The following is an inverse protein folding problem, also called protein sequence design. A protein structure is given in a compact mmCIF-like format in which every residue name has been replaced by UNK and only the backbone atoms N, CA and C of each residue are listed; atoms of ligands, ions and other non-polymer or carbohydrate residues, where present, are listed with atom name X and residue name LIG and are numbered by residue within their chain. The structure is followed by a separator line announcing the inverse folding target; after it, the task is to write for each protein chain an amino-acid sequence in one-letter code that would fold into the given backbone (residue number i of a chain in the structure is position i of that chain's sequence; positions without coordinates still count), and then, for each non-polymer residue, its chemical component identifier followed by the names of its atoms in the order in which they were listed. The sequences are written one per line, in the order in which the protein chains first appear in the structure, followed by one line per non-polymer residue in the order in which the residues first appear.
data_IF_976351055837
#
_entry.id   IF_976351055837
#
_cell.length_a   1.000
_cell.length_b   1.000
_cell.length_c   1.000
_cell.angle_alpha   90.00
_cell.angle_beta   90.00
_cell.angle_gamma   90.00
#
_symmetry.space_group_name_H-M   'P 1'
#
loop_
_entity.id
_entity.type
_entity.pdbx_description
1 polymer ?
#
# COMPACT_ATOMS: atom_id res chain seq x y z
N UNK A 1 5.35 -42.73 -10.00
CA UNK A 1 4.68 -42.80 -9.44
C UNK A 1 4.92 -40.80 -8.19
N UNK A 2 6.08 -41.10 -7.15
CA UNK A 2 6.56 -40.48 -6.37
C UNK A 2 6.94 -38.95 -7.04
N UNK A 3 7.73 -39.25 -8.07
CA UNK A 3 8.19 -38.26 -8.98
C UNK A 3 7.02 -37.51 -9.50
N UNK A 4 5.53 -38.07 -10.16
CA UNK A 4 4.51 -37.16 -10.45
C UNK A 4 3.65 -36.52 -9.53
N UNK A 5 3.96 -37.03 -8.50
CA UNK A 5 3.09 -36.37 -6.97
C UNK A 5 3.95 -35.18 -6.40
N UNK A 6 5.52 -34.76 -6.67
CA UNK A 6 6.08 -33.74 -6.14
C UNK A 6 5.51 -32.78 -7.28
N UNK A 7 5.84 -33.43 -9.16
CA UNK A 7 5.67 -32.07 -9.87
C UNK A 7 4.18 -32.02 -10.01
N UNK A 8 3.08 -32.45 -9.66
CA UNK A 8 1.38 -32.25 -9.14
C UNK A 8 1.22 -30.92 -7.95
N UNK A 9 2.16 -31.03 -6.78
CA UNK A 9 2.44 -30.99 -5.81
C UNK A 9 2.80 -29.29 -5.50
N UNK A 10 3.96 -28.92 -6.91
CA UNK A 10 4.33 -28.22 -6.62
C UNK A 10 3.64 -27.03 -8.06
N UNK A 11 2.69 -27.63 -8.75
CA UNK A 11 1.74 -26.93 -9.46
C UNK A 11 0.84 -26.18 -8.90
N UNK A 12 0.34 -27.08 -7.93
CA UNK A 12 -0.79 -26.56 -6.89
C UNK A 12 -0.41 -25.28 -6.03
N UNK A 13 0.67 -25.46 -5.48
CA UNK A 13 1.56 -24.23 -4.86
C UNK A 13 1.98 -23.25 -5.58
N UNK A 14 2.18 -23.56 -6.98
CA UNK A 14 2.16 -21.83 -7.91
C UNK A 14 0.48 -21.33 -7.81
N UNK A 15 -0.08 -22.14 -8.18
CA UNK A 15 -1.74 -21.54 -8.44
C UNK A 15 -1.77 -20.47 -7.03
N UNK A 16 -1.45 -20.33 -5.52
CA UNK A 16 -1.76 -19.60 -4.86
C UNK A 16 -1.03 -18.22 -4.20
N UNK A 17 -0.24 -18.03 -5.58
CA UNK A 17 0.73 -16.60 -5.88
C UNK A 17 -0.54 -15.47 -5.60
N UNK A 18 -1.45 -14.91 -4.70
CA UNK A 18 -1.96 -14.09 -4.26
C UNK A 18 -1.08 -12.50 -4.22
N UNK A 19 -1.11 -11.37 -4.53
CA UNK A 19 -0.51 -10.42 -4.07
C UNK A 19 -0.94 -10.18 -2.19
N UNK A 20 0.22 -10.79 -1.73
CA UNK A 20 -0.49 -10.71 -0.19
C UNK A 20 -0.48 -9.35 0.17
N UNK A 21 -0.91 -8.99 1.06
CA UNK A 21 -1.49 -7.22 1.67
C UNK A 21 -0.31 -6.95 2.15
N UNK A 22 0.28 -6.12 1.77
CA UNK A 22 1.60 -5.52 2.34
C UNK A 22 1.68 -4.61 3.58
N UNK A 23 2.60 -4.48 4.63
CA UNK A 23 2.28 -4.22 5.85
C UNK A 23 3.58 -4.50 6.34
N UNK A 24 4.54 -2.89 6.15
CA UNK A 24 6.08 -2.74 7.29
C UNK A 24 6.08 -2.24 8.68
N UNK A 25 6.43 -2.97 9.19
CA UNK A 25 6.59 -2.78 10.74
C UNK A 25 7.13 -1.75 11.02
N UNK A 26 7.36 -1.20 10.33
CA UNK A 26 7.93 0.33 10.68
C UNK A 26 6.89 1.20 10.89
N UNK A 27 6.27 0.87 9.87
CA UNK A 27 4.96 1.92 9.64
C UNK A 27 3.60 1.47 10.76
N UNK A 28 3.66 0.33 10.92
CA UNK A 28 2.97 -0.37 12.43
C UNK A 28 3.47 0.65 13.40
N UNK A 29 4.45 0.40 13.25
CA UNK A 29 5.13 1.29 15.03
C UNK A 29 4.49 2.93 15.29
N UNK A 30 4.82 3.57 13.91
CA UNK A 30 4.77 5.16 13.43
C UNK A 30 3.29 5.27 14.06
N UNK A 31 2.49 4.43 13.48
CA UNK A 31 1.03 4.80 13.69
C UNK A 31 0.12 4.20 15.22
N UNK A 32 0.99 3.20 15.60
CA UNK A 32 0.62 3.02 17.11
C UNK A 32 1.20 3.59 18.17
N UNK A 33 2.27 4.98 17.70
CA UNK A 33 2.66 5.85 18.56
C UNK A 33 1.64 6.97 18.64
N UNK A 34 0.60 7.09 17.75
CA UNK A 34 -0.30 8.05 17.92
C UNK A 34 -0.96 7.83 18.90
N UNK A 35 -1.37 8.50 19.68
CA UNK A 35 -2.42 9.00 20.97
C UNK A 35 -3.88 9.39 20.98
N UNK A 36 -4.45 9.71 19.24
CA UNK A 36 -5.51 9.76 19.01
C UNK A 36 -6.76 8.96 19.19
N UNK A 37 -7.46 8.96 20.02
CA UNK A 37 -8.41 8.28 20.04
C UNK A 37 -9.37 7.59 18.54
N UNK A 38 -9.57 8.77 18.12
CA UNK A 38 -10.12 8.92 16.73
C UNK A 38 -9.48 7.68 15.41
N UNK A 39 -8.29 8.08 15.28
CA UNK A 39 -7.44 7.34 14.54
C UNK A 39 -7.35 5.64 14.67
N UNK A 40 -7.10 5.57 16.37
CA UNK A 40 -6.94 4.17 16.75
C UNK A 40 -8.23 3.39 16.63
N UNK A 41 -9.37 4.37 16.89
CA UNK A 41 -10.56 3.45 15.97
C UNK A 41 -10.59 3.31 15.00
N UNK A 42 -10.40 3.80 14.16
CA UNK A 42 -9.70 3.60 12.62
C UNK A 42 -9.53 2.41 12.73
N UNK A 43 -7.98 2.61 12.92
CA UNK A 43 -7.02 1.56 12.65
C UNK A 43 -7.63 0.09 13.27
N UNK A 44 -7.84 0.24 14.34
CA UNK A 44 -8.72 -1.56 14.60
C UNK A 44 -9.71 -1.88 13.95
N UNK A 45 -10.35 -0.92 12.73
CA UNK A 45 -11.50 -2.06 12.33
C UNK A 45 -11.23 -1.50 10.79
N UNK A 46 -10.26 -1.93 10.13
CA UNK A 46 -9.90 -2.08 8.84
C UNK A 46 -11.13 -2.46 7.62
N UNK A 47 -11.61 -3.82 8.49
CA UNK A 47 -12.88 -4.19 7.32
C UNK A 47 -14.03 -3.20 7.33
N UNK A 48 -14.19 -2.34 8.22
CA UNK A 48 -15.34 -0.94 8.26
C UNK A 48 -14.71 -0.03 7.62
N UNK A 49 -13.49 0.39 7.61
CA UNK A 49 -13.21 1.84 6.62
C UNK A 49 -12.42 1.33 5.87
N UNK A 50 -11.56 0.46 5.23
CA UNK A 50 -11.17 -0.50 4.04
C UNK A 50 -10.55 0.95 3.75
N UNK A 51 -8.85 1.41 4.24
CA UNK A 51 -8.13 2.22 4.17
C UNK A 51 -6.74 1.34 3.55
N UNK A 52 -6.21 1.95 2.68
CA UNK A 52 -4.80 1.42 2.29
C UNK A 52 -3.68 2.43 2.59
N UNK A 53 -2.61 2.35 3.35
CA UNK A 53 -1.90 3.85 3.64
C UNK A 53 -0.60 3.22 3.26
N UNK A 54 -0.13 4.57 2.07
CA UNK A 54 1.40 4.37 1.74
C UNK A 54 2.02 5.63 2.23
N UNK A 55 2.74 5.61 3.11
CA UNK A 55 4.10 6.28 3.61
C UNK A 55 5.11 6.44 3.42
N UNK A 56 5.63 7.71 1.95
CA UNK A 56 6.89 8.02 1.34
C UNK A 56 7.51 8.73 2.12
N UNK A 57 8.53 8.54 2.72
CA UNK A 57 9.88 9.33 3.13
C UNK A 57 10.52 9.89 1.97
N UNK A 58 10.76 11.38 2.12
CA UNK A 58 11.56 12.01 1.12
C UNK A 58 12.37 12.50 1.80
N UNK A 59 13.85 11.84 1.77
CA UNK A 59 14.92 12.29 2.36
C UNK A 59 16.09 13.11 1.01
N UNK A 60 16.27 14.21 1.43
CA UNK A 60 17.21 14.92 0.67
C UNK A 60 18.79 15.02 0.58
N UNK A 61 19.15 15.34 0.08
CA UNK A 61 20.86 15.35 0.04
C UNK A 61 21.57 16.61 0.49
N UNK A 62 22.36 17.03 0.18
CA UNK A 62 23.37 18.23 0.76
C UNK A 62 23.12 19.22 -0.76
N UNK A 63 22.72 18.68 -2.15
CA UNK A 63 22.69 19.32 -2.79
C UNK A 63 20.76 19.23 -3.10
N UNK A 64 20.14 19.13 -2.28
CA UNK A 64 18.64 19.33 -2.31
C UNK A 64 18.06 17.65 -3.61
N UNK A 65 19.09 16.94 -3.64
CA UNK A 65 18.28 15.46 -4.57
C UNK A 65 17.62 14.87 -3.78
N UNK A 66 16.44 14.03 -4.26
CA UNK A 66 15.67 13.46 -3.28
C UNK A 66 15.77 11.84 -3.38
N UNK A 67 16.02 11.14 -2.17
CA UNK A 67 15.81 9.99 -2.41
C UNK A 67 14.50 9.28 -1.69
N UNK A 68 13.75 8.48 -2.08
CA UNK A 68 12.31 7.90 -1.82
C UNK A 68 12.31 6.27 -1.34
N UNK A 69 11.40 6.06 0.24
CA UNK A 69 11.68 5.18 1.37
C UNK A 69 10.02 4.82 1.55
N UNK A 70 9.21 3.75 0.86
CA UNK A 70 8.01 3.79 0.72
C UNK A 70 7.86 3.02 2.15
N UNK A 71 7.04 3.07 2.80
CA UNK A 71 6.46 2.41 4.16
C UNK A 71 4.37 1.77 3.82
N UNK A 72 4.07 0.73 3.50
CA UNK A 72 3.21 0.49 3.50
C UNK A 72 2.18 -0.16 4.56
N UNK A 73 1.47 0.17 4.58
CA UNK A 73 -0.05 -0.45 5.69
C UNK A 73 -0.92 -0.94 5.30
N UNK A 74 -1.63 -1.86 5.18
CA UNK A 74 -2.96 -2.87 4.80
C UNK A 74 -2.83 -2.73 3.25
N UNK A 75 -1.72 -2.60 2.67
CA UNK A 75 -2.07 -2.29 1.06
C UNK A 75 -1.96 -3.53 0.46
N UNK A 76 -3.11 -3.57 -0.28
CA UNK A 76 -3.56 -5.09 -1.58
C UNK A 76 -3.37 -4.26 -3.07
N UNK A 77 -2.56 -4.30 -3.80
CA UNK A 77 -2.23 -4.08 -5.36
C UNK A 77 -4.00 -4.02 -6.17
N UNK A 78 -4.30 -5.13 -5.63
CA UNK A 78 -5.67 -5.63 -6.44
C UNK A 78 -6.69 -4.86 -5.66
N UNK A 79 -6.66 -4.40 -4.99
CA UNK A 79 -7.76 -3.34 -4.60
C UNK A 79 -7.86 -2.23 -4.88
N UNK A 80 -9.03 -1.89 -5.57
CA UNK A 80 -9.46 -0.53 -6.31
C UNK A 80 -10.29 0.33 -5.28
N UNK A 81 -9.88 2.12 -5.28
CA UNK A 81 -10.29 2.93 -4.50
C UNK A 81 -10.75 3.92 -5.80
N UNK A 82 -12.36 3.92 -5.66
CA UNK A 82 -12.34 5.06 -6.50
C UNK A 82 -12.25 6.56 -5.29
N UNK A 83 -11.60 7.35 -6.73
CA UNK A 83 -10.75 8.24 -6.22
C UNK A 83 -12.24 9.78 -6.09
N UNK A 84 -12.99 9.69 -6.05
CA UNK A 84 -14.28 10.48 -5.99
C UNK A 84 -14.23 11.62 -6.59
N UNK A 85 -13.66 13.33 -5.85
CA UNK A 85 -13.51 14.35 -5.82
C UNK A 85 -12.01 14.24 -6.32
N UNK A 86 -11.07 13.32 -6.27
CA UNK A 86 -9.44 13.78 -5.96
C UNK A 86 -9.46 13.43 -7.79
N UNK A 87 -9.95 13.16 -8.86
CA UNK A 87 -10.06 13.02 -9.78
C UNK A 87 -9.48 14.93 -10.60
N UNK A 88 -10.56 15.71 -10.26
CA UNK A 88 -10.48 17.06 -10.30
C UNK A 88 -8.83 17.21 -10.17
N UNK A 89 -7.73 16.93 -9.59
CA UNK A 89 -6.54 17.35 -9.66
C UNK A 89 -6.08 17.13 -10.51
N UNK A 90 -5.67 15.73 -11.28
CA UNK A 90 -4.82 15.56 -12.15
C UNK A 90 -5.64 15.79 -13.44
N UNK A 91 -6.69 15.95 -13.64
CA UNK A 91 -7.63 16.93 -15.15
C UNK A 91 -6.98 18.57 -14.90
N UNK A 92 -6.78 18.99 -13.64
CA UNK A 92 -6.58 20.70 -13.53
C UNK A 92 -5.35 20.51 -14.12
N UNK A 93 -4.21 19.65 -13.88
CA UNK A 93 -2.62 19.53 -13.94
C UNK A 93 -2.73 19.68 -15.84
N UNK A 94 -3.14 18.60 -16.18
CA UNK A 94 -3.61 18.39 -17.82
C UNK A 94 -4.34 19.24 -18.05
N UNK A 95 -4.66 20.35 -17.83
CA UNK A 95 -5.04 21.44 -18.49
C UNK A 95 -3.74 22.49 -18.37
N UNK A 96 -3.12 22.61 -17.28
CA UNK A 96 -2.00 23.31 -17.09
C UNK A 96 -0.94 23.04 -18.15
N UNK A 97 -0.99 21.94 -18.56
CA UNK A 97 0.46 21.15 -19.54
C UNK A 97 0.17 21.91 -21.18
N UNK A 98 -0.94 22.12 -21.16
CA UNK A 98 -1.77 22.83 -22.66
C UNK A 98 -1.23 24.20 -22.73
N UNK A 99 -0.40 25.05 -21.54
CA UNK A 99 -0.88 26.29 -21.47
C UNK A 99 0.99 26.65 -21.69
#
# INVERSE_FOLDING_TARGET
MRSFIITAMALLLSATMDGQVKTDAKLVEILNQNGDSLMQSVLKNPAAYNYQIIYTRIDRDRRNKPSFTNFYYNVDSKSYFNPASVVKMPLAFLSLEKL
#
